data_IF_451988759762
#
_entry.id   IF_451988759762
#
_cell.length_a   1.000
_cell.length_b   1.000
_cell.length_c   1.000
_cell.angle_alpha   90.00
_cell.angle_beta   90.00
_cell.angle_gamma   90.00
#
_symmetry.space_group_name_H-M   'P 1'
#
loop_
_entity.id
_entity.type
_entity.pdbx_description
1 polymer ?
#
# COMPACT_ATOMS: atom_id res chain seq x y z
N UNK A 1 -9.13 -1.75 11.99
CA UNK A 1 -8.18 -2.02 13.41
C UNK A 1 -6.58 -2.89 12.92
N UNK A 2 -6.80 -2.96 11.52
CA UNK A 2 -4.87 -3.59 11.06
C UNK A 2 -4.46 -2.86 11.95
N UNK A 3 -3.98 -1.32 11.38
CA UNK A 3 -2.89 -0.64 11.76
C UNK A 3 -2.41 -0.69 13.35
N UNK A 4 -3.71 -0.22 14.28
CA UNK A 4 -3.66 -0.76 15.58
C UNK A 4 -3.05 -2.27 16.07
N UNK A 5 -3.61 -3.28 15.54
CA UNK A 5 -3.38 -4.16 15.66
C UNK A 5 -1.60 -4.46 15.07
N UNK A 6 -1.28 -3.78 14.11
CA UNK A 6 0.43 -3.64 13.76
C UNK A 6 0.97 -2.95 14.95
N UNK A 7 0.42 -1.83 15.12
CA UNK A 7 0.96 -1.01 16.28
C UNK A 7 0.95 -1.53 17.75
N UNK A 8 0.35 -2.84 18.22
CA UNK A 8 0.37 -3.24 19.25
C UNK A 8 1.64 -4.67 19.37
N UNK A 9 1.20 -5.33 18.16
CA UNK A 9 1.52 -6.65 17.76
C UNK A 9 2.81 -6.45 16.68
N UNK A 10 3.17 -5.76 16.17
CA UNK A 10 4.33 -5.97 15.10
C UNK A 10 3.84 -6.20 13.57
N UNK A 11 3.08 -7.41 13.78
CA UNK A 11 2.65 -7.73 12.89
C UNK A 11 0.90 -7.13 11.61
N UNK A 12 1.05 -7.43 10.40
CA UNK A 12 0.38 -6.73 9.87
C UNK A 12 0.09 -8.10 8.57
N UNK A 13 -1.17 -8.41 8.05
CA UNK A 13 -1.22 -9.42 7.22
C UNK A 13 -1.96 -8.09 5.88
N UNK A 14 -0.79 -8.04 4.55
CA UNK A 14 -1.59 -7.05 3.63
C UNK A 14 -2.37 -8.41 2.75
N UNK A 15 -3.44 -7.85 1.81
CA UNK A 15 -4.12 -8.40 0.57
C UNK A 15 -5.06 -7.52 -0.03
N UNK A 16 -5.24 -8.18 -1.42
CA UNK A 16 -5.71 -6.99 -2.21
C UNK A 16 -7.05 -6.43 -1.69
N UNK A 17 -7.37 -6.60 -1.13
CA UNK A 17 -8.62 -5.77 -0.59
C UNK A 17 -8.32 -5.20 0.66
N UNK A 18 -7.79 -5.32 1.54
CA UNK A 18 -7.73 -4.29 2.52
C UNK A 18 -5.57 -3.50 2.16
N UNK A 19 -5.25 -3.60 1.28
CA UNK A 19 -3.82 -2.80 0.44
C UNK A 19 -4.27 -1.79 0.32
N UNK A 20 -4.87 -1.42 -0.23
CA UNK A 20 -6.00 0.02 -0.71
C UNK A 20 -6.33 1.36 0.95
N UNK A 21 -6.95 0.82 1.59
CA UNK A 21 -7.31 1.00 3.12
C UNK A 21 -6.38 1.16 3.82
N UNK A 22 -5.43 0.11 4.16
CA UNK A 22 -4.14 0.45 4.36
C UNK A 22 -3.19 1.60 4.02
N UNK A 23 -2.94 1.71 2.85
CA UNK A 23 -1.84 2.79 2.07
C UNK A 23 -2.57 4.31 2.53
N UNK A 24 -3.89 4.15 1.99
CA UNK A 24 -4.81 5.37 2.62
C UNK A 24 -4.91 5.58 4.61
N UNK A 25 -5.03 4.98 5.10
CA UNK A 25 -4.46 4.82 6.55
C UNK A 25 -3.58 5.16 6.75
N UNK A 26 -2.86 4.32 6.60
CA UNK A 26 -1.24 4.65 6.80
C UNK A 26 -0.78 6.02 6.46
N UNK A 27 -1.03 6.44 5.33
CA UNK A 27 -0.96 7.88 5.22
C UNK A 27 -1.17 9.06 5.67
N UNK A 28 -2.36 8.39 6.17
CA UNK A 28 -3.15 9.25 7.26
C UNK A 28 -2.55 9.86 8.34
N UNK A 29 -1.93 8.64 9.06
CA UNK A 29 -1.23 8.16 9.81
C UNK A 29 0.18 8.61 9.89
N UNK A 30 0.49 8.84 9.03
CA UNK A 30 1.84 8.75 9.26
C UNK A 30 3.21 7.17 9.03
N UNK A 31 2.54 6.39 8.95
CA UNK A 31 3.33 5.28 9.20
C UNK A 31 3.66 4.34 7.85
N UNK A 32 4.56 4.97 8.11
CA UNK A 32 6.06 4.94 6.69
C UNK A 32 6.49 3.49 6.37
N UNK A 33 6.43 2.77 7.83
CA UNK A 33 6.96 1.71 7.40
C UNK A 33 5.69 0.50 6.82
N UNK A 34 4.54 0.87 6.79
CA UNK A 34 3.65 -0.09 6.79
C UNK A 34 2.77 0.83 5.20
N UNK A 35 3.23 2.03 4.87
CA UNK A 35 3.31 2.19 3.85
C UNK A 35 4.10 2.08 2.68
N UNK A 36 5.58 1.72 2.66
CA UNK A 36 6.55 1.07 2.24
C UNK A 36 6.38 -0.59 2.07
N UNK A 37 5.58 -0.95 2.64
CA UNK A 37 5.46 -2.58 2.89
C UNK A 37 4.26 -2.47 1.75
N UNK A 38 3.04 -2.19 1.54
CA UNK A 38 2.16 -2.11 1.04
C UNK A 38 2.45 -1.34 -0.09
N UNK A 39 3.38 -0.27 -0.58
CA UNK A 39 3.87 -0.37 -2.12
C UNK A 39 4.51 -1.71 -2.27
N UNK A 40 5.50 -1.98 -1.81
CA UNK A 40 6.41 -3.32 -1.91
C UNK A 40 5.22 -4.16 -2.68
N UNK A 41 4.45 -4.73 -1.76
CA UNK A 41 3.40 -5.82 -2.48
C UNK A 41 2.30 -5.27 -3.33
N UNK A 42 1.72 -4.26 -3.55
CA UNK A 42 1.53 -3.64 -4.85
C UNK A 42 2.20 -3.79 -5.99
N UNK A 43 3.94 -3.55 -6.07
CA UNK A 43 4.68 -3.83 -7.25
C UNK A 43 4.83 -5.06 -7.49
N UNK A 44 4.53 -6.14 -6.70
CA UNK A 44 4.72 -7.53 -6.52
C UNK A 44 3.81 -8.35 -7.76
N UNK A 45 1.92 -7.31 -7.59
CA UNK A 45 1.00 -7.72 -8.09
C UNK A 45 0.52 -7.17 -9.37
N UNK A 46 1.73 -6.12 -9.67
CA UNK A 46 1.52 -5.28 -11.01
C UNK A 46 1.01 -6.48 -12.29
N UNK A 47 0.03 -6.25 -12.75
CA UNK A 47 -0.10 -7.05 -14.23
C UNK A 47 -0.43 -6.43 -15.10
N UNK A 48 -0.81 -6.68 -16.39
CA UNK A 48 -1.03 -5.82 -17.82
C UNK A 48 -2.64 -5.45 -17.66
N UNK A 49 -3.20 -6.18 -16.68
CA UNK A 49 -4.68 -5.74 -16.33
C UNK A 49 -4.76 -4.58 -15.53
N UNK A 50 -4.14 -4.47 -14.28
CA UNK A 50 -4.48 -3.65 -13.30
C UNK A 50 -3.03 -2.64 -13.04
N UNK A 51 -2.77 -2.46 -14.27
CA UNK A 51 -0.94 -1.52 -13.87
C UNK A 51 -1.25 -0.16 -14.27
N UNK A 52 -2.59 0.13 -15.06
CA UNK A 52 -2.85 1.83 -15.14
C UNK A 52 -3.38 1.97 -13.77
N UNK A 53 -4.23 1.46 -12.65
CA UNK A 53 -5.09 1.73 -11.63
C UNK A 53 -4.30 1.45 -10.30
N UNK A 54 -3.07 0.53 -10.67
CA UNK A 54 -1.89 1.06 -9.72
C UNK A 54 -1.24 2.28 -9.90
N UNK A 55 -0.70 2.87 -10.75
CA UNK A 55 -0.07 3.90 -11.58
C UNK A 55 -1.37 4.91 -10.87
N UNK A 56 -2.52 4.86 -11.16
CA UNK A 56 -3.07 6.46 -10.64
C UNK A 56 -3.31 6.20 -9.14
N UNK A 57 -3.40 5.15 -8.45
CA UNK A 57 -2.99 5.10 -6.99
C UNK A 57 -2.67 5.56 -6.47
N UNK A 58 -1.03 5.09 -7.18
CA UNK A 58 0.40 5.84 -6.67
C UNK A 58 0.13 7.00 -7.13
N UNK A 59 -0.11 7.97 -7.77
CA UNK A 59 0.16 9.24 -7.87
C UNK A 59 -1.35 9.88 -7.11
N UNK A 60 -2.22 9.31 -6.65
CA UNK A 60 -3.06 9.97 -5.51
C UNK A 60 -3.43 9.71 -4.31
N UNK A 61 -2.06 8.92 -3.94
CA UNK A 61 -1.64 8.45 -2.74
C UNK A 61 0.01 8.78 -2.47
N UNK A 62 0.60 9.21 -3.68
CA UNK A 62 1.88 10.07 -2.92
C UNK A 62 2.79 8.89 -2.98
N UNK A 63 2.50 7.43 -3.31
CA UNK A 63 3.38 6.23 -3.48
C UNK A 63 4.49 6.28 -4.84
N UNK A 64 5.42 7.34 -5.04
CA UNK A 64 5.90 7.41 -6.22
C UNK A 64 6.88 5.50 -6.36
N UNK A 65 6.74 4.80 -5.08
CA UNK A 65 7.68 4.25 -5.69
C UNK A 65 6.67 3.05 -6.44
N UNK A 66 5.43 2.93 -6.18
CA UNK A 66 4.60 1.98 -7.12
C UNK A 66 4.81 2.56 -8.41
N UNK A 67 4.84 3.84 -8.71
CA UNK A 67 5.00 4.34 -10.06
C UNK A 67 5.96 4.15 -10.80
N UNK A 68 7.28 4.53 -10.14
CA UNK A 68 8.55 3.66 -10.60
C UNK A 68 9.03 2.92 -11.47
N UNK A 69 7.72 1.35 -11.20
CA UNK A 69 8.00 0.19 -11.62
C UNK A 69 6.87 -0.68 -12.31
N UNK A 70 5.84 0.40 -12.24
CA UNK A 70 4.84 0.52 -13.71
C UNK A 70 5.28 0.50 -14.86
#
# INVERSE_FOLDING_TARGET
>A
SCLLDFAYTGKLTINQSNVEGLIRTSSQLQFQTVRAVCSRYLQHQIDATNCLGILEFGEIHGCPEVVAKA
#
